data_IF_907865552922
#
_entry.id   IF_907865552922
#
_cell.length_a   1.000
_cell.length_b   1.000
_cell.length_c   1.000
_cell.angle_alpha   90.00
_cell.angle_beta   90.00
_cell.angle_gamma   90.00
#
_symmetry.space_group_name_H-M   'P 1'
#
loop_
_entity.id
_entity.type
_entity.pdbx_description
1 polymer ?
#
# COMPACT_ATOMS: atom_id res chain seq x y z
N UNK A 1 -26.45 -33.96 14.93
CA UNK A 1 -26.09 -32.54 15.17
C UNK A 1 -25.38 -32.38 16.35
N UNK A 2 -24.27 -32.32 16.34
CA UNK A 2 -23.70 -32.30 17.81
C UNK A 2 -24.19 -30.99 18.46
N UNK A 3 -24.14 -31.00 19.71
CA UNK A 3 -24.57 -29.91 20.67
C UNK A 3 -23.94 -28.93 20.43
N UNK A 4 -22.85 -28.81 20.31
CA UNK A 4 -21.71 -27.83 20.05
C UNK A 4 -21.83 -27.03 18.75
N UNK A 5 -22.30 -28.43 17.57
CA UNK A 5 -22.91 -27.21 15.95
C UNK A 5 -23.84 -26.48 16.17
N UNK A 6 -25.06 -27.22 16.93
CA UNK A 6 -25.91 -26.79 17.11
C UNK A 6 -26.06 -25.32 17.71
N UNK A 7 -25.29 -25.22 18.59
CA UNK A 7 -25.36 -24.16 19.83
C UNK A 7 -24.09 -22.43 18.88
N UNK A 8 -23.48 -23.14 18.25
CA UNK A 8 -22.64 -22.45 17.50
C UNK A 8 -23.22 -21.72 16.07
N UNK A 9 -24.10 -22.33 15.18
CA UNK A 9 -24.84 -21.97 14.59
C UNK A 9 -26.47 -21.27 14.99
N UNK A 10 -26.60 -21.42 16.23
CA UNK A 10 -27.65 -20.69 16.89
C UNK A 10 -26.90 -19.42 17.16
N UNK A 11 -25.77 -19.28 18.05
CA UNK A 11 -24.98 -17.94 18.22
C UNK A 11 -24.76 -17.25 16.78
N UNK A 12 -24.05 -17.62 15.79
CA UNK A 12 -23.88 -16.97 14.63
C UNK A 12 -25.24 -16.22 13.72
N UNK A 13 -25.92 -17.38 14.11
CA UNK A 13 -27.31 -16.67 13.19
C UNK A 13 -28.37 -15.52 13.61
N UNK A 14 -27.96 -15.26 15.06
CA UNK A 14 -28.47 -14.14 15.78
C UNK A 14 -27.63 -12.91 15.57
N UNK A 15 -26.56 -13.28 15.66
CA UNK A 15 -25.38 -12.29 15.52
C UNK A 15 -25.46 -11.50 14.43
N UNK A 16 -25.60 -9.99 14.58
CA UNK A 16 -25.83 -9.08 13.39
C UNK A 16 -24.48 -8.97 12.16
N UNK A 17 -22.91 -9.72 12.95
CA UNK A 17 -22.01 -9.66 12.26
C UNK A 17 -21.93 -10.82 11.38
N UNK A 18 -22.16 -11.80 11.66
CA UNK A 18 -22.55 -13.42 10.42
C UNK A 18 -23.39 -13.07 9.62
N UNK A 19 -23.74 -11.89 8.97
CA UNK A 19 -24.86 -12.32 8.36
C UNK A 19 -24.67 -11.98 6.96
N UNK A 20 -24.86 -12.87 6.40
CA UNK A 20 -24.25 -12.94 4.98
C UNK A 20 -23.99 -11.03 3.94
N UNK A 21 -24.94 -10.61 4.25
CA UNK A 21 -25.10 -9.13 4.06
C UNK A 21 -24.33 -8.25 4.48
N UNK A 22 -23.62 -8.61 5.49
CA UNK A 22 -22.46 -7.97 6.57
C UNK A 22 -20.89 -8.65 6.41
N UNK A 23 -21.01 -9.48 5.84
CA UNK A 23 -19.66 -10.48 5.05
C UNK A 23 -19.38 -9.93 4.04
N UNK A 24 -20.67 -9.37 3.02
CA UNK A 24 -20.28 -9.11 1.64
C UNK A 24 -19.73 -7.57 1.69
N UNK A 25 -19.96 -6.66 2.18
CA UNK A 25 -19.82 -5.69 2.86
C UNK A 25 -18.20 -5.53 3.59
N UNK A 26 -18.04 -6.43 4.35
CA UNK A 26 -16.87 -6.33 4.98
C UNK A 26 -15.69 -7.06 3.43
N UNK A 27 -15.77 -7.78 2.72
CA UNK A 27 -15.19 -8.31 1.84
C UNK A 27 -14.76 -7.33 0.97
N UNK A 28 -15.68 -6.92 0.32
CA UNK A 28 -15.73 -5.96 -0.76
C UNK A 28 -16.08 -4.37 -1.13
N UNK A 29 -16.40 -4.18 0.14
CA UNK A 29 -16.22 -2.62 0.67
C UNK A 29 -15.17 -1.93 1.91
N UNK A 30 -14.24 -2.88 2.96
CA UNK A 30 -13.93 -2.48 3.58
C UNK A 30 -12.78 -1.34 3.29
N UNK A 31 -12.91 -0.02 4.01
CA UNK A 31 -12.61 1.28 4.26
C UNK A 31 -12.88 2.28 2.76
N UNK A 32 -13.61 1.41 1.91
CA UNK A 32 -14.49 2.36 1.01
C UNK A 32 -15.35 3.20 1.49
N UNK A 33 -16.67 3.00 1.99
CA UNK A 33 -17.30 3.69 3.04
C UNK A 33 -17.40 2.93 4.70
N UNK A 34 -18.07 3.63 4.94
CA UNK A 34 -18.43 3.83 6.45
C UNK A 34 -19.01 2.35 6.79
N UNK A 35 -18.59 0.95 7.77
CA UNK A 35 -19.37 -0.10 7.67
C UNK A 35 -18.93 -0.94 8.84
N UNK A 36 -19.02 -1.98 9.13
CA UNK A 36 -18.61 -2.79 10.65
C UNK A 36 -17.54 -2.59 10.85
N UNK A 37 -16.30 -2.74 9.84
CA UNK A 37 -15.11 -2.52 10.17
C UNK A 37 -14.74 -0.95 9.81
N UNK A 38 -14.16 -0.44 10.82
CA UNK A 38 -13.68 0.93 10.55
C UNK A 38 -11.94 1.28 10.34
N UNK A 39 -11.39 1.94 9.80
CA UNK A 39 -10.43 2.79 10.15
C UNK A 39 -10.01 3.47 10.99
N UNK A 40 -9.52 3.47 12.08
CA UNK A 40 -8.90 4.47 13.25
C UNK A 40 -8.09 4.80 13.03
N UNK A 41 -7.89 6.43 13.54
CA UNK A 41 -6.76 7.51 13.68
C UNK A 41 -5.57 6.85 14.48
N UNK A 42 -4.40 6.64 14.22
CA UNK A 42 -3.23 6.02 15.34
C UNK A 42 -2.60 6.97 15.61
N UNK A 43 -1.43 6.88 16.55
CA UNK A 43 -0.81 7.95 16.86
C UNK A 43 0.54 8.45 15.41
N UNK A 44 0.87 9.16 16.28
CA UNK A 44 2.18 9.55 14.36
C UNK A 44 3.16 8.29 14.73
N UNK A 45 3.68 8.62 16.07
CA UNK A 45 4.86 6.91 16.03
C UNK A 45 4.08 6.25 15.23
N UNK A 46 2.70 5.01 15.68
CA UNK A 46 2.44 4.12 14.93
C UNK A 46 2.23 4.16 13.56
N UNK A 47 1.96 5.24 12.76
CA UNK A 47 2.10 5.35 11.43
C UNK A 47 3.56 4.93 10.81
N UNK A 48 4.20 5.68 11.68
CA UNK A 48 5.90 5.31 11.37
C UNK A 48 6.33 3.61 11.56
N UNK A 49 5.95 3.15 12.27
CA UNK A 49 6.14 1.73 12.50
C UNK A 49 5.26 0.67 11.02
N UNK A 50 4.87 1.20 10.44
CA UNK A 50 4.49 0.87 9.07
C UNK A 50 5.42 0.97 7.69
N UNK A 51 5.77 -0.16 7.37
CA UNK A 51 7.13 0.11 6.70
C UNK A 51 6.68 0.39 5.43
N UNK A 52 5.20 -0.31 4.37
CA UNK A 52 4.66 0.88 3.62
C UNK A 52 4.34 1.73 3.61
N UNK A 53 3.62 2.36 4.73
CA UNK A 53 3.33 3.75 4.89
C UNK A 53 4.88 4.35 4.71
N UNK A 54 5.74 3.96 5.24
CA UNK A 54 7.05 4.84 5.53
C UNK A 54 7.57 5.14 3.63
N UNK A 55 7.37 3.94 2.74
CA UNK A 55 8.00 3.28 1.40
C UNK A 55 7.39 4.48 0.77
N UNK A 56 5.80 4.70 0.72
CA UNK A 56 5.16 5.06 0.05
C UNK A 56 5.12 6.81 0.33
N UNK A 57 5.09 7.65 1.27
CA UNK A 57 5.32 8.63 2.00
C UNK A 57 6.58 9.45 1.27
N UNK A 58 7.64 8.68 1.49
CA UNK A 58 8.98 8.90 1.00
C UNK A 58 8.88 8.85 -0.59
N UNK A 59 8.61 8.73 -1.16
CA UNK A 59 8.24 8.13 -2.56
C UNK A 59 7.42 9.44 -2.48
N UNK A 60 6.55 9.69 -2.51
CA UNK A 60 5.59 10.80 -2.37
C UNK A 60 6.43 12.04 -2.40
N UNK A 61 7.21 12.48 -1.28
CA UNK A 61 7.92 12.95 -0.53
C UNK A 61 9.11 13.50 -1.70
N UNK A 62 9.80 12.44 -2.03
CA UNK A 62 10.74 12.33 -3.54
C UNK A 62 10.51 13.46 -4.46
N UNK A 63 8.92 12.81 -4.85
CA UNK A 63 8.43 12.85 -6.19
C UNK A 63 8.05 14.35 -5.84
N UNK A 64 7.68 15.15 -4.58
CA UNK A 64 7.17 16.50 -4.17
C UNK A 64 8.51 17.48 -4.41
N UNK A 65 9.66 17.03 -3.53
CA UNK A 65 10.88 17.99 -3.91
C UNK A 65 11.43 17.91 -5.26
N UNK A 66 11.01 17.19 -5.78
CA UNK A 66 12.13 16.84 -7.10
C UNK A 66 11.25 18.19 -8.39
N UNK A 67 9.62 17.70 -7.85
CA UNK A 67 8.54 18.66 -8.78
C UNK A 67 8.49 18.07 -9.92
N UNK A 68 9.33 17.07 -10.42
CA UNK A 68 9.15 16.14 -11.46
C UNK A 68 10.37 14.78 -11.63
N UNK A 69 10.26 14.17 -10.99
CA UNK A 69 11.49 13.12 -10.83
C UNK A 69 11.22 12.56 -12.17
N UNK A 70 12.62 12.37 -12.85
CA UNK A 70 13.06 11.82 -13.58
C UNK A 70 13.45 9.84 -13.90
N UNK A 71 12.60 9.38 -14.13
CA UNK A 71 13.05 7.97 -14.10
C UNK A 71 14.42 7.98 -15.05
N UNK A 72 14.86 6.32 -15.15
CA UNK A 72 15.93 6.20 -15.77
C UNK A 72 15.18 6.17 -16.91
N UNK A 73 16.30 5.70 -18.48
CA UNK A 73 16.07 5.63 -19.82
C UNK A 73 14.86 4.43 -19.95
N UNK A 74 14.93 3.07 -19.35
CA UNK A 74 14.58 2.34 -18.84
C UNK A 74 12.97 2.29 -18.45
N UNK A 75 12.73 3.18 -17.79
CA UNK A 75 11.51 3.84 -16.87
C UNK A 75 11.43 3.96 -15.69
N UNK A 76 12.33 3.00 -14.89
CA UNK A 76 12.62 2.62 -13.57
C UNK A 76 12.57 3.67 -13.26
N UNK A 77 12.65 3.58 -11.15
CA UNK A 77 13.06 4.65 -10.50
C UNK A 77 14.66 4.67 -10.45
N UNK A 78 14.98 5.92 -10.11
CA UNK A 78 16.83 6.27 -9.91
C UNK A 78 17.56 5.24 -8.77
N UNK A 79 18.32 4.82 -8.96
CA UNK A 79 19.17 3.60 -8.10
C UNK A 79 18.76 4.40 -6.46
N UNK A 80 19.22 5.79 -6.43
CA UNK A 80 19.27 6.12 -5.35
C UNK A 80 17.48 6.45 -4.65
N UNK A 81 16.80 6.61 -5.20
CA UNK A 81 15.54 6.45 -5.07
C UNK A 81 15.47 4.99 -4.42
N UNK A 82 15.15 3.97 -5.17
CA UNK A 82 15.46 2.34 -4.88
C UNK A 82 16.04 2.47 -3.57
N UNK A 83 17.18 2.48 -3.91
CA UNK A 83 18.27 2.50 -1.80
C UNK A 83 17.21 3.25 -1.24
N UNK A 84 16.73 3.92 -1.24
CA UNK A 84 15.84 4.93 -0.57
C UNK A 84 14.57 4.58 0.12
N UNK A 85 13.83 4.10 -0.59
CA UNK A 85 12.67 3.04 -0.44
C UNK A 85 12.95 1.39 -0.19
N UNK A 86 14.22 1.15 -0.30
CA UNK A 86 14.34 -0.23 0.45
C UNK A 86 14.83 -0.43 1.71
N UNK A 87 15.26 0.68 2.26
CA UNK A 87 16.41 1.24 3.98
C UNK A 87 14.97 1.70 4.66
N UNK A 88 13.52 1.73 4.21
CA UNK A 88 12.20 2.33 4.48
C UNK A 88 11.20 1.38 4.91
N UNK A 89 11.78 0.11 4.00
CA UNK A 89 10.72 -1.59 4.54
C UNK A 89 11.43 -2.04 5.31
N UNK A 90 11.03 -3.45 4.54
CA UNK A 90 11.83 -4.89 5.46
C UNK A 90 12.71 -4.68 4.88
N UNK A 91 13.95 -5.25 5.60
CA UNK A 91 14.95 -5.48 5.02
C UNK A 91 15.60 -6.53 4.73
N UNK A 92 16.06 -7.18 3.79
CA UNK A 92 16.65 -8.73 3.14
C UNK A 92 18.06 -8.35 3.87
N UNK A 93 18.44 -10.00 4.00
CA UNK A 93 19.88 -10.03 4.69
C UNK A 93 21.10 -9.92 3.58
N UNK A 94 20.58 -10.65 2.23
CA UNK A 94 21.25 -10.25 0.97
C UNK A 94 21.79 -8.85 1.16
N UNK A 95 20.96 -8.04 0.64
CA UNK A 95 20.86 -6.60 0.20
C UNK A 95 21.67 -5.63 1.54
N UNK A 96 20.98 -6.54 2.83
CA UNK A 96 21.79 -5.36 3.71
C UNK A 96 23.20 -5.69 3.79
N UNK A 97 23.99 -7.14 3.28
CA UNK A 97 25.34 -6.80 3.55
C UNK A 97 25.72 -6.49 1.55
N UNK A 98 25.11 -6.46 1.09
CA UNK A 98 25.23 -5.62 -0.62
C UNK A 98 24.49 -5.32 -1.69
N UNK A 99 24.39 -4.26 -0.72
CA UNK A 99 23.05 -2.92 -0.70
C UNK A 99 23.50 -2.60 -2.58
N UNK A 100 25.07 -2.19 -3.14
CA UNK A 100 25.27 -2.80 -4.49
C UNK A 100 24.79 -3.36 -5.83
N UNK A 101 24.47 -4.14 -5.09
CA UNK A 101 23.73 -5.45 -6.15
C UNK A 101 22.33 -5.07 -6.05
N UNK A 102 21.03 -4.01 -5.50
CA UNK A 102 20.10 -3.65 -5.62
C UNK A 102 20.29 -2.75 -6.69
N UNK A 103 20.13 -3.00 -7.90
CA UNK A 103 20.66 -2.32 -9.09
C UNK A 103 19.30 -1.59 -9.33
N UNK A 104 18.27 -2.14 -9.79
CA UNK A 104 17.29 -1.77 -10.50
C UNK A 104 15.98 -2.21 -9.84
N UNK A 105 14.92 -1.25 -10.04
CA UNK A 105 13.52 -1.46 -9.52
C UNK A 105 12.70 -2.46 -9.01
N UNK A 106 12.95 -3.44 -9.93
CA UNK A 106 12.60 -4.88 -9.66
C UNK A 106 13.65 -6.01 -8.67
N UNK A 107 14.61 -5.13 -8.29
CA UNK A 107 14.97 -6.22 -7.69
C UNK A 107 15.20 -6.58 -6.74
N UNK A 108 13.75 -5.85 -5.56
CA UNK A 108 13.17 -5.67 -4.41
C UNK A 108 11.82 -6.00 -4.42
N UNK A 109 11.11 -6.90 -3.94
CA UNK A 109 9.45 -6.48 -4.58
C UNK A 109 8.31 -5.33 -3.40
N UNK A 110 9.39 -4.86 -2.59
CA UNK A 110 8.25 -3.90 -1.60
C UNK A 110 8.66 -2.70 -2.50
N UNK A 111 9.90 -2.37 -3.48
CA UNK A 111 10.09 -1.68 -4.47
C UNK A 111 8.88 -0.76 -5.47
N UNK A 112 8.94 -1.70 -6.48
CA UNK A 112 7.49 -1.61 -7.18
C UNK A 112 6.80 -1.59 -6.98
N UNK A 113 6.10 -2.56 -5.74
CA UNK A 113 4.73 -2.33 -5.16
C UNK A 113 4.57 -1.23 -4.64
N UNK A 114 5.62 -0.38 -3.94
CA UNK A 114 5.47 1.26 -3.09
C UNK A 114 4.92 2.10 -4.67
N UNK A 115 5.62 1.79 -5.90
CA UNK A 115 5.32 2.43 -6.68
C UNK A 115 3.91 2.50 -7.31
N UNK A 116 3.40 1.00 -7.59
CA UNK A 116 1.93 1.09 -7.92
C UNK A 116 1.40 1.24 -7.31
N UNK A 117 1.17 1.58 -5.64
CA UNK A 117 0.39 1.72 -4.83
C UNK A 117 0.13 3.30 -4.74
N UNK A 118 1.26 3.85 -5.12
CA UNK A 118 1.46 5.77 -5.00
C UNK A 118 0.59 5.43 -6.69
N UNK A 119 0.74 4.96 -7.67
CA UNK A 119 0.23 5.33 -8.97
C UNK A 119 -1.30 5.23 -9.31
N UNK A 120 -1.63 3.90 -8.85
CA UNK A 120 -2.93 3.17 -8.85
C UNK A 120 -3.85 4.01 -7.66
N UNK A 121 -3.11 4.13 -6.79
CA UNK A 121 -3.74 5.20 -5.20
C UNK A 121 -3.58 6.85 -5.71
N UNK A 122 -3.33 7.71 -7.48
CA UNK A 122 -3.61 8.41 -7.75
C UNK A 122 -2.80 9.69 -7.35
N UNK A 123 -1.74 9.30 -6.21
CA UNK A 123 -1.24 9.91 -5.20
C UNK A 123 0.12 10.51 -6.44
N UNK A 124 0.57 10.27 -7.03
CA UNK A 124 1.71 9.99 -8.45
C UNK A 124 0.82 9.70 -9.72
N UNK A 125 1.61 10.41 -10.19
CA UNK A 125 1.26 10.02 -12.21
C UNK A 125 3.04 9.91 -12.30
N UNK A 126 2.64 8.76 -13.67
CA UNK A 126 3.94 9.00 -14.86
C UNK A 126 3.83 10.14 -16.27
N UNK A 127 4.41 10.95 -16.14
CA UNK A 127 4.20 11.85 -17.45
C UNK A 127 5.79 11.75 -18.33
N UNK A 128 5.85 11.93 -19.58
CA UNK A 128 7.06 12.17 -20.21
C UNK A 128 8.30 11.78 -19.47
N UNK A 129 8.14 10.07 -19.49
CA UNK A 129 9.26 9.57 -18.40
C UNK A 129 9.54 10.39 -16.80
N UNK A 130 8.83 11.23 -16.56
CA UNK A 130 9.16 11.20 -14.89
C UNK A 130 7.83 11.69 -14.32
N UNK A 131 7.93 11.39 -12.82
CA UNK A 131 7.04 10.99 -12.20
C UNK A 131 6.55 12.35 -11.50
N UNK A 132 5.01 13.12 -11.11
CA UNK A 132 4.79 13.72 -10.82
C UNK A 132 3.90 13.87 -9.87
N UNK A 133 3.52 14.50 -8.55
CA UNK A 133 2.76 14.35 -7.75
C UNK A 133 1.26 15.18 -8.22
N UNK A 134 0.09 14.51 -7.84
CA UNK A 134 -0.73 14.46 -8.28
C UNK A 134 -1.48 16.00 -6.85
N UNK A 135 -3.01 16.34 -7.25
CA UNK A 135 -3.47 17.38 -6.66
C UNK A 135 -3.84 16.34 -5.32
N UNK A 136 -4.28 15.09 -5.52
CA UNK A 136 -5.11 14.74 -4.63
C UNK A 136 -3.83 13.64 -3.73
N UNK A 137 -2.71 13.86 -4.07
CA UNK A 137 -1.25 13.26 -3.94
C UNK A 137 -0.83 14.63 -2.50
N UNK A 138 -0.62 15.93 -3.08
CA UNK A 138 -0.28 17.01 -2.02
C UNK A 138 -1.37 16.78 -1.11
N UNK A 139 -2.85 16.68 -1.16
CA UNK A 139 -3.39 16.80 0.18
C UNK A 139 -3.62 15.33 0.62
N UNK A 140 -3.27 14.51 0.07
CA UNK A 140 -3.63 13.23 0.87
C UNK A 140 -1.64 13.14 2.09
N UNK A 141 -0.75 13.47 1.37
CA UNK A 141 0.54 13.01 2.10
C UNK A 141 0.25 14.31 3.45
N UNK A 142 -0.65 15.15 3.50
CA UNK A 142 -0.61 16.35 4.43
C UNK A 142 -1.64 15.40 5.93
N UNK A 143 -2.08 14.32 5.39
CA UNK A 143 -2.67 13.73 6.44
C UNK A 143 -2.65 12.44 6.38
N UNK A 144 -1.79 11.68 7.81
CA UNK A 144 -1.63 10.23 7.49
C UNK A 144 -2.47 9.33 7.59
N UNK A 145 -3.50 9.52 8.72
CA UNK A 145 -4.75 8.99 7.99
C UNK A 145 -5.35 8.34 6.80
N UNK A 146 -5.13 9.38 6.03
CA UNK A 146 -5.67 9.96 4.88
C UNK A 146 -4.64 8.58 3.73
N UNK A 147 -3.30 9.12 4.21
CA UNK A 147 -2.04 8.16 3.16
C UNK A 147 -2.27 6.92 3.90
N UNK A 148 -2.51 6.40 4.77
CA UNK A 148 -2.70 4.70 5.13
C UNK A 148 -4.28 4.17 4.56
N UNK A 149 -5.26 5.04 4.78
CA UNK A 149 -6.30 4.77 4.23
C UNK A 149 -6.35 4.50 2.55
N UNK A 150 -5.73 5.66 1.62
CA UNK A 150 -5.41 5.39 0.38
C UNK A 150 -4.48 4.16 -0.21
N UNK A 151 -3.35 4.09 0.90
CA UNK A 151 -2.50 2.52 0.65
C UNK A 151 -3.26 1.70 1.02
N UNK A 152 -4.43 1.68 1.97
CA UNK A 152 -5.18 0.04 2.68
C UNK A 152 -6.11 -0.21 0.93
N UNK A 153 -6.89 0.81 0.62
CA UNK A 153 -7.49 1.03 -0.04
C UNK A 153 -7.20 0.31 -2.03
N UNK A 154 -5.79 1.36 -1.67
CA UNK A 154 -5.22 0.85 -3.50
C UNK A 154 -5.17 -0.71 -2.98
N UNK A 155 -4.24 -0.81 -2.31
CA UNK A 155 -3.79 -2.56 -2.08
C UNK A 155 -4.80 -3.70 -2.24
N UNK A 156 -5.90 -3.32 -1.52
CA UNK A 156 -7.25 -3.98 -1.44
C UNK A 156 -7.82 -4.28 -2.31
N UNK A 157 -8.56 -3.36 -3.22
CA UNK A 157 -9.01 -3.14 -4.33
C UNK A 157 -9.15 -2.56 -5.65
N UNK A 158 -8.41 -1.96 -5.75
CA UNK A 158 -7.46 -1.80 -6.96
C UNK A 158 -5.93 -2.41 -7.71
N UNK A 159 -5.58 -2.52 -6.80
CA UNK A 159 -3.74 -3.44 -7.11
C UNK A 159 -4.43 -5.10 -7.51
N UNK A 160 -4.18 -4.94 -8.92
CA UNK A 160 -4.57 -6.72 -8.90
C UNK A 160 -3.46 -7.37 -8.64
N UNK A 161 -3.69 -8.55 -7.73
CA UNK A 161 -2.30 -9.67 -6.53
C UNK A 161 -1.76 -10.16 -7.95
N UNK A 162 -2.23 -10.46 -8.80
CA UNK A 162 -1.46 -11.72 -9.83
C UNK A 162 -0.21 -10.61 -10.42
N UNK A 163 -0.05 -9.50 -10.28
CA UNK A 163 0.98 -8.80 -10.78
C UNK A 163 2.60 -9.05 -10.14
N UNK A 164 2.29 -10.11 -8.95
CA UNK A 164 3.55 -10.79 -8.23
C UNK A 164 3.32 -12.11 -7.66
N UNK A 165 2.33 -13.09 -8.92
CA UNK A 165 2.15 -14.25 -8.48
C UNK A 165 3.25 -15.10 -9.65
N UNK A 166 4.41 -13.97 -10.02
CA UNK A 166 5.81 -14.46 -10.97
C UNK A 166 5.17 -15.82 -11.95
N UNK A 167 3.43 -15.55 -12.92
CA UNK A 167 3.66 -16.39 -13.50
C UNK A 167 3.05 -15.50 -14.77
N UNK A 168 3.72 -15.75 -15.77
CA UNK A 168 3.56 -14.99 -17.06
C UNK A 168 2.35 -15.57 -17.87
#
# INVERSE_FOLDING_TARGET
MDAEIKEYIDCTSKDWLYQAHILEVIEHKTFLEDGPIVLKRIDNEDYMQIPLFRQVSSLCQTVREAKTLKLTATGNLPRAVVHGIYKLGIPDHYYEENIARLRTENDWYTVPLTRLLAEMGGLIKKRSNALILTKEGEKVLKDRYLLLKSILITFGHKLSWAYFDLFE
#
